data_IF_913888432456
#
_entry.id   IF_913888432456
#
_cell.length_a   1.000
_cell.length_b   1.000
_cell.length_c   1.000
_cell.angle_alpha   90.00
_cell.angle_beta   90.00
_cell.angle_gamma   90.00
#
_symmetry.space_group_name_H-M   'P 1'
#
loop_
_entity.id
_entity.type
_entity.pdbx_description
1 polymer ?
#
# COMPACT_ATOMS: atom_id res chain seq x y z
N UNK A 1 7.13 19.24 38.91
CA UNK A 1 6.86 19.34 37.45
C UNK A 1 7.54 18.42 36.62
N UNK A 2 7.04 17.57 35.69
CA UNK A 2 8.03 16.42 34.79
C UNK A 2 8.76 18.01 33.84
N UNK A 3 10.08 17.35 33.58
CA UNK A 3 11.00 17.68 32.96
C UNK A 3 10.77 17.30 31.12
N UNK A 4 9.31 18.90 30.70
CA UNK A 4 8.58 18.72 29.46
C UNK A 4 10.04 18.29 27.89
N UNK A 5 11.08 19.45 28.49
CA UNK A 5 12.12 18.96 26.89
C UNK A 5 12.39 17.38 27.15
N UNK A 6 12.66 16.61 28.03
CA UNK A 6 13.34 15.71 28.24
C UNK A 6 12.37 14.27 27.65
N UNK A 7 11.05 14.60 28.00
CA UNK A 7 9.68 13.94 27.25
C UNK A 7 9.08 14.28 26.33
N UNK A 8 9.43 15.46 25.63
CA UNK A 8 9.44 15.44 24.03
C UNK A 8 10.39 15.15 23.51
N UNK A 9 12.03 15.14 23.67
CA UNK A 9 13.11 14.32 22.96
C UNK A 9 12.32 13.04 23.15
N UNK A 10 12.07 12.30 23.94
CA UNK A 10 11.92 10.94 24.10
C UNK A 10 11.00 10.28 23.01
N UNK A 11 9.70 11.10 23.21
CA UNK A 11 8.78 10.69 21.97
C UNK A 11 8.98 10.84 20.90
N UNK A 12 10.25 11.91 20.62
CA UNK A 12 10.59 12.48 19.01
C UNK A 12 11.15 11.02 18.92
N UNK A 13 12.55 10.45 19.55
CA UNK A 13 12.55 9.28 19.33
C UNK A 13 12.65 8.08 19.27
N UNK A 14 10.91 8.02 19.45
CA UNK A 14 10.44 7.16 19.51
C UNK A 14 9.38 6.91 18.29
N UNK A 15 9.21 7.82 17.23
CA UNK A 15 8.50 8.36 16.46
C UNK A 15 8.81 7.28 15.68
N UNK A 16 8.09 6.60 14.51
CA UNK A 16 8.37 5.88 13.53
C UNK A 16 7.22 6.00 12.40
N UNK A 17 7.65 6.56 11.34
CA UNK A 17 6.83 7.26 9.71
C UNK A 17 7.19 5.65 8.60
N UNK A 18 6.26 5.61 8.42
CA UNK A 18 5.89 4.46 6.91
C UNK A 18 6.20 5.62 5.86
N UNK A 19 6.85 4.89 5.00
CA UNK A 19 7.46 5.58 3.82
C UNK A 19 6.95 5.12 2.77
N UNK A 20 6.44 5.48 1.87
CA UNK A 20 5.46 4.35 0.57
C UNK A 20 6.66 4.65 -0.19
N UNK A 21 6.58 3.04 -1.18
CA UNK A 21 7.68 2.99 -2.15
C UNK A 21 7.18 3.65 -3.26
N UNK A 22 6.08 4.20 -3.98
CA UNK A 22 6.07 4.85 -4.82
C UNK A 22 6.87 6.07 -4.45
N UNK A 23 6.96 6.67 -3.35
CA UNK A 23 7.64 7.97 -3.11
C UNK A 23 9.09 8.06 -3.81
N UNK A 24 9.73 6.94 -3.67
CA UNK A 24 11.34 7.30 -4.56
C UNK A 24 11.03 7.33 -5.97
N UNK A 25 10.17 6.75 -6.62
CA UNK A 25 10.24 6.49 -8.45
C UNK A 25 10.09 8.10 -9.20
N UNK A 26 10.14 8.10 -10.05
CA UNK A 26 9.65 9.31 -10.89
C UNK A 26 8.04 9.88 -10.25
N UNK A 27 7.74 10.80 -10.36
CA UNK A 27 6.29 11.54 -9.65
C UNK A 27 6.41 12.62 -10.57
N UNK A 28 4.54 12.78 -11.08
CA UNK A 28 4.35 13.81 -11.95
C UNK A 28 2.76 13.81 -11.37
N UNK A 29 2.51 15.03 -12.26
CA UNK A 29 1.00 15.30 -12.18
C UNK A 29 0.05 14.75 -13.28
N UNK A 30 -1.11 14.71 -13.19
CA UNK A 30 -2.00 14.49 -14.81
C UNK A 30 -1.42 15.53 -15.84
N UNK A 31 -0.25 16.37 -15.77
CA UNK A 31 -0.11 17.35 -16.89
C UNK A 31 1.36 16.32 -17.88
N UNK A 32 2.37 15.78 -16.81
CA UNK A 32 3.36 15.65 -17.34
C UNK A 32 4.38 15.11 -15.96
N UNK A 33 5.19 13.74 -16.27
CA UNK A 33 6.53 13.25 -15.38
C UNK A 33 7.53 13.62 -16.46
N UNK A 34 8.53 14.10 -15.38
CA UNK A 34 9.51 14.28 -15.31
C UNK A 34 10.87 13.45 -15.45
N UNK A 35 11.51 12.71 -16.18
CA UNK A 35 12.11 11.38 -15.43
C UNK A 35 13.45 11.91 -15.10
N UNK A 36 13.73 11.25 -14.26
CA UNK A 36 15.56 12.04 -13.35
C UNK A 36 16.11 10.23 -13.69
N UNK A 37 17.39 10.79 -13.81
CA UNK A 37 18.51 9.77 -14.04
C UNK A 37 18.95 9.05 -12.24
N UNK A 38 19.14 7.79 -12.26
CA UNK A 38 19.24 7.21 -10.96
C UNK A 38 17.97 6.71 -10.06
N UNK A 39 17.32 7.49 -11.00
CA UNK A 39 15.34 6.20 -9.92
C UNK A 39 15.53 4.91 -9.55
N UNK A 40 15.12 4.44 -8.85
CA UNK A 40 14.95 3.05 -8.76
C UNK A 40 14.21 2.27 -9.49
N UNK A 41 14.62 1.41 -9.98
CA UNK A 41 13.76 0.58 -11.17
C UNK A 41 12.87 -0.65 -11.32
N UNK A 42 13.04 -1.00 -9.60
CA UNK A 42 12.42 -2.47 -9.00
C UNK A 42 12.47 -2.05 -6.99
N UNK A 43 11.49 -2.96 -6.96
CA UNK A 43 11.59 -3.06 -5.43
C UNK A 43 12.84 -2.80 -4.16
N UNK A 44 13.65 -3.68 -4.88
CA UNK A 44 14.81 -3.86 -3.95
C UNK A 44 15.26 -2.46 -3.88
N UNK A 45 15.65 -1.74 -5.40
CA UNK A 45 16.17 -0.47 -5.48
C UNK A 45 15.50 0.57 -4.77
N UNK A 46 14.22 0.37 -4.46
CA UNK A 46 12.96 1.23 -3.58
C UNK A 46 13.34 1.22 -2.52
N UNK A 47 14.09 -0.11 -1.89
CA UNK A 47 14.33 -0.34 -0.23
C UNK A 47 16.00 0.36 -0.10
N UNK A 48 16.67 0.38 -1.14
CA UNK A 48 17.70 0.79 -0.84
C UNK A 48 17.66 2.60 -0.71
N UNK A 49 17.06 2.87 -1.35
CA UNK A 49 16.51 4.20 -1.14
C UNK A 49 15.91 5.02 -0.21
N UNK A 50 15.24 3.82 0.59
CA UNK A 50 14.30 4.05 2.10
C UNK A 50 15.58 3.47 2.74
N UNK A 51 16.30 2.91 2.96
CA UNK A 51 17.42 2.61 3.70
C UNK A 51 18.28 3.56 3.52
N UNK A 52 18.32 4.28 2.77
CA UNK A 52 19.25 5.55 2.77
C UNK A 52 18.66 7.01 3.42
N UNK A 53 16.87 6.73 3.21
CA UNK A 53 16.37 8.18 3.97
C UNK A 53 16.38 8.00 6.01
N UNK A 54 16.30 6.40 5.82
CA UNK A 54 16.30 5.97 6.90
C UNK A 54 17.27 6.28 8.32
N UNK A 55 18.70 5.89 7.35
CA UNK A 55 20.26 6.10 7.89
C UNK A 55 20.14 7.46 8.80
N UNK A 56 19.40 9.00 7.45
CA UNK A 56 19.42 10.32 7.78
C UNK A 56 18.75 10.45 9.17
N UNK A 57 17.52 10.31 9.20
CA UNK A 57 16.12 10.23 10.17
C UNK A 57 15.84 9.74 11.55
N UNK A 58 16.54 8.21 11.13
CA UNK A 58 16.26 7.62 12.24
C UNK A 58 14.79 7.43 12.52
N UNK A 59 13.90 7.50 11.98
CA UNK A 59 12.55 7.56 11.92
C UNK A 59 11.55 6.88 10.86
N UNK A 60 12.28 6.29 9.94
CA UNK A 60 11.55 5.71 8.28
C UNK A 60 11.81 4.57 8.27
N UNK A 61 12.20 3.29 9.23
CA UNK A 61 12.61 2.15 8.76
C UNK A 61 11.20 1.21 8.52
N UNK A 62 10.05 1.41 8.59
CA UNK A 62 9.19 0.27 7.88
C UNK A 62 8.68 1.20 6.33
N UNK A 63 8.95 0.34 5.39
CA UNK A 63 8.35 0.86 3.64
C UNK A 63 7.06 0.14 3.52
N UNK A 64 5.86 0.96 2.98
CA UNK A 64 4.34 0.61 2.66
C UNK A 64 5.32 0.32 1.00
N UNK A 65 4.52 -0.88 0.74
CA UNK A 65 4.08 -1.51 -0.97
C UNK A 65 3.16 -1.42 -1.37
N UNK A 66 3.08 -0.63 -2.77
CA UNK A 66 2.07 -1.21 -3.48
C UNK A 66 2.07 -2.00 -4.77
N UNK A 67 0.70 -3.01 -4.85
CA UNK A 67 1.02 -4.11 -5.55
C UNK A 67 -0.33 -3.47 -6.89
N UNK A 68 0.00 -3.89 -7.98
CA UNK A 68 1.20 -4.87 -8.55
C UNK A 68 2.50 -4.14 -9.12
N UNK A 69 2.76 -2.78 -8.60
CA UNK A 69 3.96 -1.83 -9.03
C UNK A 69 5.09 -2.69 -8.50
N UNK A 70 4.72 -2.92 -6.79
CA UNK A 70 5.92 -3.61 -6.39
C UNK A 70 5.99 -4.94 -6.32
N UNK A 71 5.38 -5.79 -7.27
CA UNK A 71 5.05 -7.09 -7.69
C UNK A 71 6.91 -7.75 -7.68
N UNK A 72 6.94 -8.85 -6.90
CA UNK A 72 8.34 -9.51 -7.05
C UNK A 72 8.08 -11.02 -6.93
N UNK A 73 8.79 -12.11 -7.84
CA UNK A 73 8.87 -12.90 -7.43
C UNK A 73 8.67 -13.93 -5.98
N UNK A 74 9.40 -13.50 -4.96
CA UNK A 74 9.58 -13.82 -4.15
C UNK A 74 9.68 -12.78 -3.26
N UNK A 75 8.75 -12.45 -1.94
CA UNK A 75 8.35 -11.27 -0.79
C UNK A 75 9.49 -11.70 0.22
N UNK A 76 9.37 -13.08 0.19
CA UNK A 76 10.72 -13.19 1.50
C UNK A 76 12.05 -12.87 1.42
N UNK A 77 12.36 -13.17 0.25
CA UNK A 77 13.75 -12.17 -0.51
C UNK A 77 13.74 -11.10 -0.77
N UNK A 78 12.82 -10.15 -0.83
CA UNK A 78 12.18 -8.90 -0.83
C UNK A 78 12.64 -8.13 1.03
N UNK A 79 11.73 -8.95 1.83
CA UNK A 79 11.85 -8.85 3.11
C UNK A 79 13.27 -9.00 4.19
N UNK A 80 13.81 -10.25 3.03
CA UNK A 80 15.39 -10.21 4.23
C UNK A 80 16.24 -9.20 3.37
N UNK A 81 15.80 -8.84 2.11
CA UNK A 81 16.71 -7.83 1.48
C UNK A 81 16.65 -6.37 2.56
N UNK A 82 15.27 -5.94 2.65
CA UNK A 82 15.01 -4.77 3.46
C UNK A 82 15.87 -5.09 4.68
N UNK A 83 15.50 -5.83 5.70
CA UNK A 83 16.03 -6.21 6.46
C UNK A 83 17.92 -5.86 6.54
N UNK A 84 18.34 -6.33 6.26
CA UNK A 84 20.14 -6.34 5.65
C UNK A 84 20.16 -4.94 5.40
N UNK A 85 19.37 -4.09 5.02
CA UNK A 85 19.59 -2.53 4.71
C UNK A 85 18.86 -1.83 5.88
N UNK A 86 18.41 -2.33 7.25
CA UNK A 86 18.18 -1.82 7.98
C UNK A 86 16.94 -1.02 7.99
N UNK A 87 15.50 -1.73 6.87
CA UNK A 87 14.49 -1.29 6.74
C UNK A 87 13.84 -2.36 6.59
N UNK A 88 12.29 -2.34 7.10
CA UNK A 88 11.73 -3.49 7.06
C UNK A 88 10.24 -3.31 6.18
N UNK A 89 9.42 -3.98 5.75
CA UNK A 89 8.45 -4.22 4.10
C UNK A 89 7.60 -3.87 5.32
N UNK A 90 6.54 -2.83 5.50
CA UNK A 90 5.44 -2.59 5.87
C UNK A 90 4.01 -2.83 5.42
N UNK A 91 3.03 -1.95 5.43
CA UNK A 91 1.51 -2.00 5.08
C UNK A 91 1.86 -2.29 3.50
N UNK A 92 0.77 -3.23 2.92
CA UNK A 92 0.54 -3.09 1.25
C UNK A 92 -0.38 -2.55 0.98
N UNK A 93 -0.46 -2.06 -0.50
CA UNK A 93 -1.74 -1.00 -0.99
C UNK A 93 -1.84 -1.84 -1.95
N UNK A 94 -3.07 -2.53 -1.87
CA UNK A 94 -3.69 -2.73 -3.50
C UNK A 94 -4.54 -1.75 -4.36
N UNK A 95 -3.58 -1.64 -5.90
CA UNK A 95 -4.26 -0.91 -6.67
C UNK A 95 -5.55 -1.73 -7.38
N UNK A 96 -6.79 -0.97 -7.29
CA UNK A 96 -8.03 -1.35 -7.61
C UNK A 96 -8.68 -0.22 -8.57
N UNK A 97 -7.41 0.55 -8.96
CA UNK A 97 -8.08 1.90 -9.58
C UNK A 97 -7.69 2.77 -10.96
N UNK A 98 -6.93 1.71 -11.51
CA UNK A 98 -6.08 1.95 -12.72
C UNK A 98 -6.17 0.54 -13.74
N UNK A 99 -7.17 0.25 -13.44
CA UNK A 99 -7.58 -1.12 -14.34
C UNK A 99 -8.74 -1.05 -14.98
N UNK A 100 -8.82 -1.05 -16.31
CA UNK A 100 -10.14 -0.16 -17.21
C UNK A 100 -11.76 -0.49 -16.74
N UNK A 101 -11.61 -2.27 -16.38
CA UNK A 101 -12.73 -3.02 -15.28
C UNK A 101 -12.96 -1.95 -14.64
N UNK A 102 -11.90 -1.09 -13.92
CA UNK A 102 -12.60 -0.80 -12.68
C UNK A 102 -12.92 1.02 -12.87
N UNK A 103 -13.22 1.08 -14.12
CA UNK A 103 -13.69 2.47 -14.41
C UNK A 103 -14.73 3.07 -13.75
N UNK A 104 -16.06 2.67 -13.42
CA UNK A 104 -17.05 2.86 -13.03
C UNK A 104 -16.95 2.40 -11.09
N UNK A 105 -15.64 2.18 -10.75
CA UNK A 105 -15.46 1.87 -9.44
C UNK A 105 -15.04 -0.01 -9.23
N UNK A 106 -14.95 -0.49 -8.23
CA UNK A 106 -13.84 -1.60 -7.71
C UNK A 106 -14.79 -2.25 -6.93
N UNK A 107 -14.24 -2.67 -5.58
CA UNK A 107 -14.91 -3.05 -4.89
C UNK A 107 -16.65 -3.29 -4.54
N UNK A 108 -17.32 -1.88 -4.89
CA UNK A 108 -18.28 -1.55 -4.88
C UNK A 108 -18.66 -1.50 -6.48
N UNK A 109 -18.01 -2.05 -7.28
CA UNK A 109 -18.32 -1.82 -8.62
C UNK A 109 -19.87 -2.24 -9.10
N UNK A 110 -21.00 -1.63 -9.53
CA UNK A 110 -21.94 -2.37 -10.43
C UNK A 110 -22.34 -4.15 -10.56
N UNK A 111 -21.20 -4.36 -11.43
CA UNK A 111 -20.94 -5.40 -12.12
C UNK A 111 -20.41 -6.77 -11.13
N UNK A 112 -20.98 -7.82 -10.64
CA UNK A 112 -20.27 -8.86 -10.00
C UNK A 112 -19.34 -9.30 -10.50
N UNK A 113 -19.07 -8.96 -11.82
CA UNK A 113 -17.70 -10.15 -12.46
C UNK A 113 -16.62 -9.07 -11.87
N UNK A 114 -16.72 -8.09 -11.97
CA UNK A 114 -15.43 -6.90 -11.69
C UNK A 114 -15.21 -7.33 -9.88
N UNK A 115 -16.31 -7.08 -9.31
CA UNK A 115 -16.02 -7.37 -7.57
C UNK A 115 -15.50 -8.79 -7.43
N UNK A 116 -15.55 -9.67 -8.21
CA UNK A 116 -15.08 -10.86 -7.72
C UNK A 116 -13.78 -10.84 -8.46
N UNK A 117 -13.53 -9.67 -9.45
CA UNK A 117 -12.11 -9.74 -10.19
C UNK A 117 -11.01 -9.27 -9.17
N UNK A 118 -11.51 -8.18 -8.17
CA UNK A 118 -11.10 -7.45 -7.38
C UNK A 118 -10.19 -7.76 -6.18
N UNK A 119 -11.69 -8.57 -5.79
CA UNK A 119 -11.87 -9.29 -4.03
C UNK A 119 -10.84 -10.35 -4.14
N UNK A 120 -10.46 -10.81 -2.83
CA UNK A 120 -9.36 -11.86 -2.74
C UNK A 120 -10.26 -13.15 -3.24
N UNK A 121 -11.55 -13.53 -3.12
CA UNK A 121 -12.66 -14.45 -2.58
C UNK A 121 -12.35 -15.26 -4.20
N UNK A 122 -11.99 -14.44 -5.50
CA UNK A 122 -12.69 -14.88 -6.76
C UNK A 122 -11.95 -14.76 -7.92
N UNK A 123 -10.14 -14.57 -7.95
CA UNK A 123 -9.22 -14.48 -8.82
C UNK A 123 -8.93 -15.41 -9.17
N UNK A 124 -9.04 -16.11 -10.67
CA UNK A 124 -8.52 -17.46 -11.07
C UNK A 124 -6.64 -16.57 -11.32
N UNK A 125 -5.96 -16.39 -10.56
CA UNK A 125 -4.83 -15.90 -10.39
C UNK A 125 -4.14 -16.43 -9.45
N UNK A 126 -2.28 -16.65 -9.25
CA UNK A 126 -1.87 -16.47 -7.73
C UNK A 126 -1.34 -15.23 -7.62
N UNK A 127 -2.53 -14.37 -6.78
CA UNK A 127 -1.95 -13.42 -5.55
C UNK A 127 -1.29 -13.80 -4.37
N UNK A 128 -0.19 -13.06 -4.38
CA UNK A 128 0.91 -14.08 -3.23
C UNK A 128 0.24 -13.83 -1.54
N UNK A 129 0.49 -14.98 -1.61
CA UNK A 129 -0.27 -14.93 0.21
C UNK A 129 1.02 -13.94 1.10
N UNK A 130 1.24 -12.71 0.59
CA UNK A 130 2.43 -11.38 1.26
C UNK A 130 2.07 -11.78 2.82
N UNK A 131 1.04 -11.97 3.39
CA UNK A 131 0.92 -12.69 4.85
C UNK A 131 1.50 -13.03 5.72
N UNK A 132 2.16 -14.23 4.69
CA UNK A 132 2.33 -15.64 4.78
C UNK A 132 3.63 -15.77 4.76
N UNK A 133 4.29 -14.54 4.06
CA UNK A 133 5.62 -14.36 3.75
C UNK A 133 7.07 -13.74 4.14
N UNK A 134 5.94 -12.57 4.67
CA UNK A 134 6.18 -11.44 5.64
C UNK A 134 5.97 -11.46 6.72
N UNK A 135 4.41 -12.55 7.08
CA UNK A 135 4.12 -11.87 8.62
C UNK A 135 3.40 -10.77 8.55
N UNK A 136 3.02 -9.81 7.47
CA UNK A 136 2.67 -8.49 7.37
C UNK A 136 1.03 -9.02 6.71
N UNK A 137 -0.45 -8.47 8.01
CA UNK A 137 -1.45 -8.57 7.44
C UNK A 137 -1.56 -7.25 6.43
N UNK A 138 -2.30 -7.62 4.96
CA UNK A 138 -2.67 -6.22 4.00
C UNK A 138 -3.95 -5.78 5.05
N UNK A 139 -3.63 -4.45 5.24
CA UNK A 139 -4.28 -4.03 6.16
C UNK A 139 -5.07 -2.20 5.13
N UNK A 140 -4.65 -2.06 4.49
CA UNK A 140 -4.81 -0.81 3.29
C UNK A 140 -5.95 -0.97 1.54
N UNK A 141 -6.62 -1.32 1.91
CA UNK A 141 -7.60 -0.55 0.38
C UNK A 141 -7.48 0.32 -0.39
N UNK A 142 -7.38 1.02 -1.46
CA UNK A 142 -7.75 2.22 -2.11
C UNK A 142 -8.68 1.71 -3.29
N UNK A 143 -9.41 2.23 -3.37
CA UNK A 143 -10.81 2.01 -4.62
C UNK A 143 -11.15 3.62 -4.87
N UNK A 144 -11.81 3.50 -5.99
CA UNK A 144 -12.51 4.78 -6.63
C UNK A 144 -14.10 4.14 -6.60
N UNK A 145 -14.51 4.20 -5.80
CA UNK A 145 -15.96 4.12 -5.81
C UNK A 145 -17.14 4.97 -6.07
N UNK A 146 -16.20 6.02 -6.58
CA UNK A 146 -17.44 7.45 -6.51
C UNK A 146 -18.17 7.92 -7.58
N UNK A 147 -19.30 8.19 -7.81
CA UNK A 147 -19.84 8.67 -8.92
C UNK A 147 -19.48 10.16 -9.61
N UNK A 148 -19.21 10.30 -10.83
CA UNK A 148 -18.60 11.53 -10.86
C UNK A 148 -19.64 12.85 -11.28
N UNK A 149 -21.43 12.41 -11.70
CA UNK A 149 -22.07 13.36 -11.58
C UNK A 149 -23.60 13.04 -10.80
N UNK A 150 -24.64 13.57 -10.32
CA UNK A 150 -25.27 13.50 -9.48
C UNK A 150 -26.51 12.33 -10.82
N UNK A 151 -27.08 11.34 -9.66
CA UNK A 151 -27.88 10.00 -10.64
C UNK A 151 -26.87 9.16 -11.01
N UNK A 152 -25.55 9.28 -10.76
CA UNK A 152 -24.96 8.12 -11.51
C UNK A 152 -25.00 7.00 -10.96
N UNK A 153 -25.11 6.78 -9.65
CA UNK A 153 -24.99 5.85 -8.29
C UNK A 153 -25.64 5.93 -7.78
N UNK A 154 -26.38 4.95 -7.41
CA UNK A 154 -27.28 4.99 -6.01
C UNK A 154 -26.70 4.64 -4.68
N UNK A 155 -26.58 5.78 -3.75
CA UNK A 155 -25.55 5.44 -2.67
C UNK A 155 -25.57 4.42 -1.95
N UNK A 156 -27.11 3.63 -1.55
CA UNK A 156 -27.38 2.80 -0.74
C UNK A 156 -26.86 1.42 -1.30
N UNK A 157 -26.70 1.33 -2.91
CA UNK A 157 -26.52 -0.29 -3.54
C UNK A 157 -25.21 -0.21 -3.31
N UNK A 158 -24.22 0.78 -2.96
CA UNK A 158 -22.95 0.75 -2.92
C UNK A 158 -22.64 0.46 -1.47
N UNK A 159 -23.43 0.67 -0.44
CA UNK A 159 -23.33 -0.06 0.90
C UNK A 159 -23.41 -1.29 1.20
N UNK A 160 -24.65 -1.78 0.40
CA UNK A 160 -24.54 -3.12 0.10
C UNK A 160 -23.27 -4.01 -0.50
N UNK A 161 -23.10 -3.29 -0.72
CA UNK A 161 -21.71 -4.50 -1.16
C UNK A 161 -20.73 -4.87 -0.51
N UNK A 162 -20.73 -4.29 0.17
CA UNK A 162 -19.50 -3.86 1.28
C UNK A 162 -19.97 -5.53 2.21
N UNK A 163 -20.96 -6.14 2.18
CA UNK A 163 -20.94 -7.63 2.90
C UNK A 163 -19.39 -8.57 2.80
N UNK A 164 -18.66 -8.09 3.26
CA UNK A 164 -17.29 -8.55 4.12
C UNK A 164 -17.53 -9.34 5.48
N UNK A 165 -17.03 -10.64 5.82
CA UNK A 165 -17.03 -11.10 6.52
C UNK A 165 -16.17 -10.49 7.82
N UNK A 166 -17.27 -10.03 9.08
CA UNK A 166 -16.17 -9.15 9.68
C UNK A 166 -15.10 -10.20 10.15
N UNK A 167 -13.74 -9.96 10.05
CA UNK A 167 -12.52 -10.82 10.42
C UNK A 167 -12.73 -10.66 11.90
N UNK A 168 -13.11 -12.01 12.51
CA UNK A 168 -13.07 -12.62 14.00
C UNK A 168 -11.55 -11.63 14.07
N UNK A 169 -11.91 -10.70 15.30
CA UNK A 169 -10.13 -10.40 16.25
C UNK A 169 -10.69 -11.93 17.18
N UNK A 170 -9.56 -12.46 16.86
CA UNK A 170 -9.01 -13.68 18.09
C UNK A 170 -8.19 -13.00 18.81
N UNK A 171 -8.98 -13.19 20.00
CA UNK A 171 -8.65 -12.50 21.43
C UNK A 171 -6.91 -12.82 21.71
#
# INVERSE_FOLDING_TARGET
MANRPAAVKSALKSQVIETPSWGYGNSGTRFRVFPQAGVPRDPFEKLADAAAVHAVTGVAAPVSLHIPRDRVADYGKLADHAAGLGVRVGMINSNTFQDEDCKLGSVCHPDVGVRRKVTPASANGPRPRLGSQTGIEPQLRRDKNAGSHPGCHGADRRRAALHVPAWSRRS
#
